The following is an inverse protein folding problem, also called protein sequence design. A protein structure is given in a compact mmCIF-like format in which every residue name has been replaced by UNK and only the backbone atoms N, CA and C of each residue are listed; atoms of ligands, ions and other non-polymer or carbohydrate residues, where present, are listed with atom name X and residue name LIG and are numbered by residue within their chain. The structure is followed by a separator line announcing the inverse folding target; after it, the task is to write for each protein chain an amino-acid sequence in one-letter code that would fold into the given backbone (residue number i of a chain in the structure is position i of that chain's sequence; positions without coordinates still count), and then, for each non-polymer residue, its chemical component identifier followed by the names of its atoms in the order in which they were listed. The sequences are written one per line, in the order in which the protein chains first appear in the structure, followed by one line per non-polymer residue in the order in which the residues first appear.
data_IF_003066685599
#
_entry.id   IF_003066685599
#
_cell.length_a   1.000
_cell.length_b   1.000
_cell.length_c   1.000
_cell.angle_alpha   90.00
_cell.angle_beta   90.00
_cell.angle_gamma   90.00
#
_symmetry.space_group_name_H-M   'P 1'
#
loop_
_entity.id
_entity.type
_entity.pdbx_description
1 polymer ?
#
# COMPACT_ATOMS: atom_id res chain seq x y z
N UNK A 1 10.36 18.05 26.00
CA UNK A 1 11.45 17.75 26.81
C UNK A 1 12.59 18.72 26.78
N UNK A 2 13.35 19.20 27.42
CA UNK A 2 14.38 20.02 26.85
C UNK A 2 15.74 18.97 26.40
N UNK A 3 16.43 19.29 25.63
CA UNK A 3 17.77 18.73 25.60
C UNK A 3 18.50 18.21 26.96
N UNK A 4 18.55 18.97 27.81
CA UNK A 4 18.43 19.60 29.35
C UNK A 4 18.46 17.94 30.30
N UNK A 5 16.90 17.67 30.22
CA UNK A 5 16.16 16.60 30.58
C UNK A 5 16.46 15.22 29.95
N UNK A 6 16.82 15.00 28.68
CA UNK A 6 17.37 13.86 28.13
C UNK A 6 18.89 13.61 28.45
N UNK A 7 19.82 14.52 28.84
CA UNK A 7 21.26 14.76 28.88
C UNK A 7 21.38 14.03 30.69
N UNK A 8 20.26 14.66 31.50
CA UNK A 8 20.61 14.00 32.74
C UNK A 8 20.05 12.51 32.92
N UNK A 9 19.20 11.89 32.18
CA UNK A 9 18.91 10.67 32.12
C UNK A 9 20.33 10.11 31.77
N UNK A 10 20.79 10.49 30.49
CA UNK A 10 21.93 9.79 29.72
C UNK A 10 23.48 10.27 31.31
N UNK A 11 23.07 10.94 31.86
CA UNK A 11 24.32 10.98 32.74
C UNK A 11 24.25 9.94 34.36
N UNK A 12 22.56 9.95 34.67
CA UNK A 12 22.81 8.87 35.46
C UNK A 12 22.78 7.76 34.89
N UNK A 13 22.52 6.97 33.50
CA UNK A 13 22.78 5.92 33.33
C UNK A 13 23.85 5.85 33.08
N UNK A 14 25.18 6.41 32.94
CA UNK A 14 26.27 6.66 33.07
C UNK A 14 27.00 6.33 34.09
N UNK A 15 26.48 6.83 35.13
CA UNK A 15 26.80 6.74 36.72
C UNK A 15 26.09 5.51 37.15
N UNK A 16 25.40 4.50 35.78
CA UNK A 16 25.01 3.31 36.80
C UNK A 16 23.57 3.67 37.79
N UNK A 17 22.96 4.30 37.73
CA UNK A 17 21.87 4.81 39.15
C UNK A 17 20.63 4.63 37.73
N UNK A 18 20.63 4.24 36.73
CA UNK A 18 19.69 3.91 36.10
C UNK A 18 20.17 2.47 35.28
N UNK A 19 19.15 2.11 34.88
CA UNK A 19 19.69 0.69 34.17
C UNK A 19 19.06 0.96 32.62
N UNK A 20 19.81 0.23 31.44
CA UNK A 20 19.45 0.83 30.17
C UNK A 20 18.04 0.76 29.98
N UNK A 21 17.50 -0.41 31.03
CA UNK A 21 16.08 -0.72 30.52
C UNK A 21 14.92 0.47 31.19
N UNK A 22 15.05 1.16 32.35
CA UNK A 22 14.67 2.54 32.83
C UNK A 22 14.60 3.71 32.02
N UNK A 23 15.72 4.17 31.62
CA UNK A 23 16.18 4.97 30.34
C UNK A 23 15.48 5.06 29.47
N UNK A 24 15.38 4.18 28.75
CA UNK A 24 14.66 3.39 27.38
C UNK A 24 12.96 4.05 27.82
N UNK A 25 12.44 3.47 29.00
CA UNK A 25 10.80 3.73 29.21
C UNK A 25 10.91 5.48 29.54
N UNK A 26 11.98 6.01 29.80
CA UNK A 26 11.71 7.47 30.62
C UNK A 26 11.82 8.40 29.21
N UNK A 27 12.53 7.82 28.32
CA UNK A 27 12.92 9.00 26.89
C UNK A 27 11.87 8.49 26.62
N UNK A 28 10.90 7.32 26.10
CA UNK A 28 9.61 6.78 25.59
C UNK A 28 8.48 7.85 25.82
N UNK A 29 8.54 8.03 26.53
CA UNK A 29 7.10 8.73 27.66
C UNK A 29 7.38 10.20 27.51
N UNK A 30 9.34 10.51 27.78
CA UNK A 30 8.74 11.55 27.55
C UNK A 30 8.77 12.65 26.12
N UNK A 31 9.01 11.73 24.76
CA UNK A 31 8.61 11.76 23.37
C UNK A 31 7.66 12.42 22.99
N UNK A 32 6.92 11.14 24.09
CA UNK A 32 5.00 10.89 24.08
C UNK A 32 4.29 12.19 24.32
N UNK A 33 5.37 13.13 25.51
CA UNK A 33 5.14 14.21 26.32
C UNK A 33 5.31 15.38 25.45
N UNK A 34 5.94 15.22 24.31
CA UNK A 34 6.39 16.51 23.50
C UNK A 34 5.68 16.39 21.93
N UNK A 35 4.89 15.21 21.47
CA UNK A 35 3.88 15.03 20.45
C UNK A 35 2.43 15.93 21.06
N UNK A 36 2.59 15.87 22.39
CA UNK A 36 1.20 16.33 22.81
C UNK A 36 0.90 18.02 22.93
N UNK A 37 2.16 18.46 22.60
CA UNK A 37 2.22 19.75 23.08
C UNK A 37 2.57 20.45 21.45
N UNK A 38 2.11 19.92 20.18
CA UNK A 38 2.12 20.66 19.09
C UNK A 38 0.89 20.38 18.78
N UNK A 39 -0.03 19.68 19.40
CA UNK A 39 -1.45 19.68 18.85
C UNK A 39 -2.59 20.76 19.56
N UNK A 40 -3.15 21.91 19.29
CA UNK A 40 -3.80 22.75 19.84
C UNK A 40 -4.31 23.11 18.58
N UNK A 41 -6.28 23.23 19.21
CA UNK A 41 -7.39 22.64 18.43
C UNK A 41 -7.90 23.67 17.03
N UNK A 42 -8.69 23.13 16.68
CA UNK A 42 -9.61 24.20 15.75
C UNK A 42 -10.62 23.40 15.55
N UNK A 43 -11.57 23.45 16.37
CA UNK A 43 -13.19 23.16 15.78
C UNK A 43 -13.72 24.21 14.78
N UNK A 44 -14.49 24.29 13.83
CA UNK A 44 -15.45 24.29 13.84
C UNK A 44 -15.38 24.10 12.16
N UNK A 45 -17.09 23.39 12.44
CA UNK A 45 -17.68 22.87 11.17
C UNK A 45 -18.69 24.33 10.61
N UNK A 46 -18.55 24.74 9.47
CA UNK A 46 -20.12 24.39 8.54
C UNK A 46 -19.61 23.51 7.22
N UNK A 47 -20.83 23.27 7.20
CA UNK A 47 -21.09 22.62 5.64
C UNK A 47 -21.08 23.62 4.82
N UNK A 48 -20.14 22.92 3.39
CA UNK A 48 -20.78 23.50 2.13
C UNK A 48 -21.95 22.32 1.88
N UNK A 49 -23.06 23.25 1.64
CA UNK A 49 -24.19 22.82 0.77
C UNK A 49 -23.51 22.23 -0.81
N UNK A 50 -23.84 21.58 -1.00
CA UNK A 50 -23.42 20.73 -2.98
C UNK A 50 -25.21 22.06 -3.42
N UNK A 51 -24.76 22.73 -4.00
CA UNK A 51 -25.53 23.92 -5.01
C UNK A 51 -25.05 23.16 -6.45
N UNK A 52 -26.60 22.65 -7.07
CA UNK A 52 -25.96 22.32 -8.40
C UNK A 52 -26.51 23.19 -9.18
N UNK A 53 -25.64 23.57 -9.92
CA UNK A 53 -26.21 24.45 -11.27
C UNK A 53 -25.66 23.89 -12.64
N UNK A 54 -26.62 23.37 -13.27
CA UNK A 54 -26.43 23.45 -14.86
C UNK A 54 -26.25 24.55 -15.61
N UNK A 55 -25.10 24.01 -16.35
CA UNK A 55 -24.94 25.30 -18.00
C UNK A 55 -24.93 24.12 -18.73
N UNK A 56 -25.94 23.83 -19.51
CA UNK A 56 -25.50 23.75 -20.98
C UNK A 56 -25.57 25.07 -22.00
N UNK A 57 -25.04 24.86 -23.13
CA UNK A 57 -25.06 25.28 -24.41
C UNK A 57 -23.20 25.37 -24.86
N UNK A 58 -23.14 24.87 -26.18
CA UNK A 58 -23.62 24.89 -27.26
C UNK A 58 -22.65 24.28 -28.85
N UNK A 59 -22.62 22.80 -29.59
CA UNK A 59 -21.56 22.83 -29.87
C UNK A 59 -22.16 21.83 -30.68
N UNK A 60 -22.99 21.38 -31.66
CA UNK A 60 -23.26 20.37 -32.82
C UNK A 60 -22.13 20.30 -33.07
N UNK A 61 -22.23 19.05 -33.47
CA UNK A 61 -22.62 18.10 -34.55
C UNK A 61 -23.62 16.70 -34.47
N UNK A 62 -24.89 17.18 -35.84
CA UNK A 62 -25.48 16.35 -35.91
C UNK A 62 -25.65 15.38 -37.08
N UNK A 63 -25.62 14.17 -36.39
CA UNK A 63 -26.09 12.86 -37.35
C UNK A 63 -25.48 12.61 -39.01
N UNK A 64 -25.23 11.52 -38.99
CA UNK A 64 -25.87 10.64 -39.66
C UNK A 64 -25.44 9.31 -39.69
N UNK A 65 -27.11 8.49 -39.03
CA UNK A 65 -27.32 6.54 -38.60
C UNK A 65 -26.97 5.93 -40.14
N UNK A 66 -25.86 5.12 -39.70
CA UNK A 66 -26.73 3.67 -40.37
C UNK A 66 -26.51 2.69 -39.23
N UNK A 67 -28.10 2.05 -39.29
CA UNK A 67 -28.18 1.17 -38.13
C UNK A 67 -28.47 -0.16 -39.25
N UNK A 68 -27.51 -1.12 -38.73
CA UNK A 68 -27.64 -2.56 -38.98
C UNK A 68 -26.37 -3.41 -38.66
N UNK A 69 -25.50 -4.24 -38.65
CA UNK A 69 -26.16 -5.82 -37.68
C UNK A 69 -25.64 -6.21 -36.68
N UNK A 70 -26.68 -7.33 -36.23
CA UNK A 70 -26.26 -7.55 -34.84
C UNK A 70 -25.29 -8.78 -35.21
N UNK A 71 -24.47 -9.40 -33.70
CA UNK A 71 -23.91 -10.36 -34.08
C UNK A 71 -22.24 -10.91 -33.66
N UNK A 72 -21.43 -10.75 -32.50
CA UNK A 72 -20.35 -12.15 -32.46
C UNK A 72 -19.10 -11.92 -32.90
N UNK A 73 -18.29 -11.51 -32.72
CA UNK A 73 -17.27 -12.07 -32.27
C UNK A 73 -16.24 -11.63 -31.26
N UNK A 74 -16.27 -12.23 -29.71
CA UNK A 74 -15.43 -12.57 -28.82
C UNK A 74 -14.18 -13.03 -29.34
N UNK A 75 -12.60 -12.67 -28.93
CA UNK A 75 -11.81 -13.23 -28.65
C UNK A 75 -10.29 -12.57 -29.27
N UNK A 76 -10.53 -11.07 -29.29
CA UNK A 76 -8.96 -10.77 -29.25
C UNK A 76 -8.52 -9.95 -28.43
N UNK A 77 -9.08 -10.18 -27.07
CA UNK A 77 -8.33 -9.66 -26.11
C UNK A 77 -6.76 -10.72 -25.05
N UNK A 78 -6.63 -11.73 -25.66
CA UNK A 78 -5.85 -12.37 -25.54
C UNK A 78 -4.55 -12.83 -25.85
N UNK A 79 -3.68 -11.98 -26.34
CA UNK A 79 -2.12 -12.22 -26.81
C UNK A 79 -1.74 -10.76 -26.87
N UNK A 80 -1.02 -10.11 -25.56
CA UNK A 80 -0.03 -9.40 -25.89
C UNK A 80 0.20 -9.10 -24.28
N UNK A 81 0.26 -10.27 -23.28
CA UNK A 81 1.49 -9.43 -22.20
C UNK A 81 1.93 -11.16 -21.82
N UNK A 82 2.77 -11.67 -22.80
CA UNK A 82 3.53 -13.31 -22.63
C UNK A 82 5.07 -12.40 -23.02
N UNK A 83 5.24 -11.78 -22.90
CA UNK A 83 7.24 -11.30 -23.33
C UNK A 83 7.39 -10.09 -22.29
N UNK A 84 7.97 -10.38 -20.68
CA UNK A 84 9.57 -9.83 -20.20
C UNK A 84 9.22 -10.02 -19.06
N UNK A 85 9.99 -10.80 -18.56
CA UNK A 85 10.59 -11.20 -17.09
C UNK A 85 11.63 -12.28 -17.42
N UNK A 86 12.72 -12.00 -18.12
CA UNK A 86 14.38 -12.46 -18.13
C UNK A 86 14.80 -11.59 -17.35
N UNK A 87 14.54 -11.89 -16.16
CA UNK A 87 15.31 -11.18 -14.61
C UNK A 87 16.59 -11.98 -13.74
N UNK A 88 17.91 -11.49 -13.85
CA UNK A 88 18.56 -11.74 -12.32
C UNK A 88 17.88 -12.70 -12.00
N UNK A 89 18.49 -13.50 -11.25
CA UNK A 89 17.87 -14.60 -9.96
C UNK A 89 18.11 -13.41 -8.35
N UNK A 90 18.20 -12.11 -8.52
CA UNK A 90 18.45 -11.29 -7.61
C UNK A 90 16.81 -11.30 -6.64
N UNK A 91 17.10 -11.48 -5.14
CA UNK A 91 15.94 -11.50 -4.50
C UNK A 91 15.02 -10.01 -4.46
N UNK A 92 14.29 -10.23 -4.06
CA UNK A 92 13.30 -8.64 -4.66
C UNK A 92 13.41 -8.07 -3.26
N UNK A 93 14.02 -6.65 -3.05
CA UNK A 93 13.73 -5.82 -1.72
C UNK A 93 12.51 -5.45 -1.27
N UNK A 94 11.38 -5.07 -2.36
CA UNK A 94 10.02 -4.62 -2.40
C UNK A 94 9.36 -5.36 -2.49
N UNK A 95 8.17 -5.15 -1.90
CA UNK A 95 6.70 -5.62 -2.82
C UNK A 95 5.61 -4.80 -2.58
N UNK A 96 5.54 -4.20 -3.44
CA UNK A 96 4.63 -3.15 -4.31
C UNK A 96 3.30 -3.51 -4.65
N UNK A 97 2.29 -3.43 -3.91
CA UNK A 97 0.87 -3.33 -3.95
C UNK A 97 0.40 -2.17 -4.82
N UNK A 98 -0.50 -2.45 -5.67
CA UNK A 98 -1.36 -1.24 -6.19
C UNK A 98 -2.69 -1.38 -6.54
N UNK A 99 -3.91 -0.37 -6.26
CA UNK A 99 -4.86 -0.63 -6.38
C UNK A 99 -5.45 0.59 -7.05
N UNK A 100 -5.81 0.17 -8.50
CA UNK A 100 -6.72 1.06 -9.28
C UNK A 100 -8.23 0.96 -9.26
N UNK A 101 -8.64 1.89 -10.13
CA UNK A 101 -10.11 2.22 -10.34
C UNK A 101 -10.34 0.78 -11.79
N UNK A 102 -11.09 -0.03 -12.06
CA UNK A 102 -11.35 -0.57 -13.13
C UNK A 102 -11.45 -0.01 -14.24
N UNK A 103 -13.07 0.89 -14.34
CA UNK A 103 -13.44 1.48 -15.16
C UNK A 103 -12.54 2.81 -15.73
N UNK A 104 -11.72 3.20 -14.65
CA UNK A 104 -11.41 4.11 -15.41
C UNK A 104 -9.70 4.27 -15.62
N UNK A 105 -8.98 2.93 -15.00
CA UNK A 105 -7.91 2.74 -15.01
C UNK A 105 -6.80 3.64 -14.33
N UNK A 106 -7.65 4.41 -12.93
CA UNK A 106 -6.72 5.51 -12.09
C UNK A 106 -6.46 4.65 -11.15
N UNK A 107 -4.61 4.90 -10.42
CA UNK A 107 -4.41 4.14 -9.51
C UNK A 107 -5.05 5.20 -8.12
N UNK A 108 -5.52 3.86 -7.44
CA UNK A 108 -6.34 4.88 -6.00
C UNK A 108 -5.39 4.74 -5.20
N UNK A 109 -4.45 3.72 -4.67
CA UNK A 109 -3.31 3.45 -4.05
C UNK A 109 -2.04 3.06 -4.55
N UNK A 110 -1.02 3.42 -3.53
CA UNK A 110 -0.16 2.20 -4.42
C UNK A 110 0.82 2.01 -2.64
N UNK A 111 0.79 0.80 -2.09
CA UNK A 111 1.67 0.82 -0.76
C UNK A 111 3.23 -0.45 -0.98
N UNK A 112 3.83 0.38 -0.51
CA UNK A 112 5.23 -0.27 -1.03
C UNK A 112 5.99 -1.01 0.53
N UNK A 113 5.90 -2.39 0.37
CA UNK A 113 6.35 -2.92 1.80
C UNK A 113 7.79 -3.65 1.93
N UNK A 114 8.57 -3.59 2.47
CA UNK A 114 9.78 -4.30 2.47
C UNK A 114 9.56 -5.98 2.19
N UNK A 115 10.50 -6.47 1.92
CA UNK A 115 10.32 -8.02 1.65
C UNK A 115 10.36 -8.04 2.82
N UNK A 116 11.29 -7.75 3.84
CA UNK A 116 11.59 -8.30 5.09
C UNK A 116 10.45 -8.45 6.27
N UNK A 117 9.59 -7.60 5.79
CA UNK A 117 9.06 -7.15 6.73
C UNK A 117 7.37 -8.07 6.21
N UNK A 118 7.37 -8.09 5.10
CA UNK A 118 6.16 -9.28 4.72
C UNK A 118 6.19 -10.84 5.12
N UNK A 119 7.60 -10.96 5.02
CA UNK A 119 8.25 -12.83 5.66
C UNK A 119 8.13 -12.48 7.16
N UNK A 120 8.34 -11.39 7.80
CA UNK A 120 8.25 -11.34 9.63
C UNK A 120 6.67 -11.55 9.73
N UNK A 121 5.87 -10.61 9.02
CA UNK A 121 4.30 -10.97 8.95
C UNK A 121 3.69 -11.92 9.06
N UNK A 122 4.00 -12.60 8.12
CA UNK A 122 3.55 -13.50 7.42
C UNK A 122 3.99 -14.84 9.21
N UNK A 123 4.95 -14.76 9.26
CA UNK A 123 5.84 -15.66 10.49
C UNK A 123 4.82 -15.45 11.62
N UNK A 124 4.53 -14.13 11.63
CA UNK A 124 3.45 -13.67 13.12
C UNK A 124 2.56 -14.24 12.60
N UNK A 125 1.74 -14.20 11.73
CA UNK A 125 0.40 -14.46 11.20
C UNK A 125 0.11 -16.34 11.19
N UNK A 126 1.09 -16.89 11.03
CA UNK A 126 0.73 -18.05 11.29
C UNK A 126 0.53 -18.51 12.70
N UNK A 127 1.06 -17.72 13.62
CA UNK A 127 0.57 -18.30 15.06
C UNK A 127 -1.03 -18.13 15.26
N UNK A 128 -1.36 -16.81 14.48
CA UNK A 128 -2.31 -16.88 15.10
C UNK A 128 -3.75 -17.44 13.81
N UNK A 129 -3.67 -18.20 12.57
CA UNK A 129 -4.47 -17.61 11.68
C UNK A 129 -3.81 -19.25 11.38
N UNK A 130 -3.92 -20.46 11.51
CA UNK A 130 -3.54 -21.62 10.98
C UNK A 130 -3.94 -22.20 9.36
N UNK A 131 -4.77 -21.32 8.56
CA UNK A 131 -4.96 -20.88 7.00
C UNK A 131 -3.31 -20.65 6.52
N UNK A 132 -3.03 -19.58 7.46
CA UNK A 132 -1.82 -19.11 6.63
C UNK A 132 -0.45 -19.74 6.82
N UNK A 133 -0.60 -20.68 7.66
CA UNK A 133 0.15 -22.03 7.81
C UNK A 133 0.53 -22.62 6.86
N UNK A 134 -0.51 -22.96 6.00
CA UNK A 134 -0.42 -23.52 4.45
C UNK A 134 0.57 -22.84 3.16
N UNK A 135 0.65 -21.65 3.62
CA UNK A 135 1.42 -20.76 3.09
C UNK A 135 2.78 -21.12 3.22
N UNK A 136 4.09 -22.38 2.77
CA UNK A 136 5.36 -22.53 2.85
C UNK A 136 6.06 -21.09 2.18
N UNK A 137 6.17 -20.32 3.35
CA UNK A 137 7.29 -19.26 3.40
C UNK A 137 8.32 -19.74 2.81
N UNK A 138 9.44 -20.55 2.90
CA UNK A 138 10.42 -21.16 2.37
C UNK A 138 10.40 -21.51 0.69
N UNK A 139 8.93 -22.06 0.47
CA UNK A 139 8.89 -22.33 -0.73
C UNK A 139 8.87 -21.37 -1.32
N UNK A 140 7.66 -20.61 -1.12
CA UNK A 140 7.69 -18.85 -1.81
C UNK A 140 9.13 -17.78 -1.63
N UNK A 141 9.92 -18.38 -0.76
CA UNK A 141 11.22 -17.85 -1.16
C UNK A 141 11.92 -17.95 -2.16
N UNK A 142 11.83 -19.71 -2.15
CA UNK A 142 12.44 -20.41 -3.69
C UNK A 142 11.85 -19.62 -4.85
N UNK A 143 10.65 -19.87 -4.75
CA UNK A 143 9.68 -19.88 -5.61
C UNK A 143 9.99 -17.76 -6.51
N UNK A 144 9.85 -16.97 -5.57
CA UNK A 144 9.81 -15.73 -5.85
C UNK A 144 11.27 -15.13 -6.25
N UNK A 145 13.08 -16.01 -5.68
CA UNK A 145 14.20 -16.23 -5.93
C UNK A 145 14.07 -16.38 -7.70
N UNK A 146 13.90 -17.94 -7.67
CA UNK A 146 13.01 -18.22 -9.76
C UNK A 146 12.58 -17.42 -10.07
N UNK A 147 11.70 -17.11 -9.72
CA UNK A 147 10.69 -15.64 -10.72
C UNK A 147 11.02 -14.24 -11.09
N UNK A 148 12.07 -13.93 -10.21
CA UNK A 148 12.65 -12.73 -9.99
C UNK A 148 11.47 -11.05 -10.24
N UNK A 149 12.24 -10.51 -10.59
CA UNK A 149 11.70 -8.92 -10.48
C UNK A 149 10.16 -8.49 -10.93
N UNK A 150 9.10 -8.30 -11.50
CA UNK A 150 8.20 -8.29 -12.09
C UNK A 150 6.90 -8.41 -11.20
N UNK A 151 5.52 -8.29 -11.88
CA UNK A 151 4.60 -8.09 -11.73
C UNK A 151 3.97 -9.90 -11.63
N UNK A 152 2.98 -10.11 -10.56
CA UNK A 152 3.39 -11.82 -9.79
C UNK A 152 1.72 -12.01 -9.93
N UNK A 153 0.94 -10.73 -9.52
CA UNK A 153 -0.46 -11.09 -9.37
C UNK A 153 -1.16 -9.63 -10.19
N UNK A 154 -2.51 -9.85 -10.98
CA UNK A 154 -3.00 -9.13 -11.02
C UNK A 154 -4.69 -9.52 -10.99
N UNK A 155 -5.20 -8.77 -10.24
CA UNK A 155 -6.77 -8.99 -9.69
C UNK A 155 -7.49 -8.33 -10.31
N UNK A 156 -8.94 -8.66 -10.81
CA UNK A 156 -10.29 -8.01 -10.87
C UNK A 156 -11.17 -8.10 -9.93
N UNK A 157 -11.58 -6.96 -9.77
CA UNK A 157 -13.26 -7.28 -9.16
C UNK A 157 -13.67 -6.13 -9.12
N UNK A 158 -14.73 -6.41 -10.21
CA UNK A 158 -16.17 -6.23 -10.77
C UNK A 158 -16.77 -5.83 -9.78
N UNK A 159 -17.36 -6.03 -8.46
CA UNK A 159 -18.12 -5.60 -7.44
C UNK A 159 -17.86 -4.01 -7.06
N UNK A 160 -16.22 -4.06 -7.04
CA UNK A 160 -16.15 -2.94 -6.06
C UNK A 160 -15.11 -2.09 -7.13
N UNK A 161 -15.17 -2.59 -8.70
CA UNK A 161 -14.54 -1.58 -9.49
C UNK A 161 -13.13 -1.10 -9.52
N UNK A 162 -12.86 -2.37 -8.57
CA UNK A 162 -10.99 -2.28 -8.57
C UNK A 162 -10.32 -3.55 -9.42
N UNK A 163 -8.87 -2.56 -9.58
CA UNK A 163 -7.99 -3.80 -10.16
C UNK A 163 -6.70 -3.86 -9.17
N UNK A 164 -5.92 -4.92 -8.21
CA UNK A 164 -5.26 -5.03 -7.69
C UNK A 164 -4.32 -5.51 -8.51
N UNK A 165 -2.87 -4.96 -8.50
CA UNK A 165 -1.62 -5.57 -8.91
C UNK A 165 -1.05 -6.04 -8.12
N UNK A 166 0.16 -6.51 -7.99
CA UNK A 166 1.21 -6.75 -7.26
C UNK A 166 2.69 -7.25 -7.67
N UNK A 167 3.48 -6.41 -7.78
CA UNK A 167 5.31 -6.35 -7.74
C UNK A 167 6.13 -6.47 -6.88
N UNK A 168 7.28 -7.62 -7.54
CA UNK A 168 8.45 -7.82 -6.71
C UNK A 168 9.21 -6.70 -7.43
N UNK A 169 10.10 -5.58 -6.71
CA UNK A 169 11.32 -5.13 -6.82
C UNK A 169 12.18 -5.56 -6.14
#
# INVERSE_FOLDING_TARGET
MSEESRKEILDLLARGKLSVDEAVILLSEARKAETAVSASPKSESPDPVYKAEKQSEDGEIVLVVDESEVAESSKEAALKTKAAAETNGETPRWLRVRVGNLSTGKNKVTVNIPYGIVKFGLNIASRFSPEVDEFDLDELSAAVNGMGVGMIVDVEDAESDERVQVYLE
#
